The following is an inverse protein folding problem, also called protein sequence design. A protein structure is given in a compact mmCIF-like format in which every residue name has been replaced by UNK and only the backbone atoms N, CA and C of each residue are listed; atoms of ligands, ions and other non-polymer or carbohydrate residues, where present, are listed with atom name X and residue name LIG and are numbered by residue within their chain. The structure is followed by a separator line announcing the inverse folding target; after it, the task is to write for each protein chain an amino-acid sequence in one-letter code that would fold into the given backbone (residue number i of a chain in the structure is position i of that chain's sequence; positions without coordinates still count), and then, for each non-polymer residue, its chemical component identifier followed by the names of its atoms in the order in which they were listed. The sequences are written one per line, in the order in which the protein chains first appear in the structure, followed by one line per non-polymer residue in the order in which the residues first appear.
data_IF_603069219905
#
_entry.id   IF_603069219905
#
_cell.length_a   1.000
_cell.length_b   1.000
_cell.length_c   1.000
_cell.angle_alpha   90.00
_cell.angle_beta   90.00
_cell.angle_gamma   90.00
#
_symmetry.space_group_name_H-M   'P 1'
#
loop_
_entity.id
_entity.type
_entity.pdbx_description
1 polymer ?
#
# COMPACT_ATOMS: atom_id res chain seq x y z
N UNK A 1 -34.09 70.78 2.52
CA UNK A 1 -32.97 70.76 1.74
C UNK A 1 -33.41 69.92 0.47
N UNK A 2 -32.44 70.77 -0.33
CA UNK A 2 -32.65 69.61 -1.77
C UNK A 2 -31.93 69.01 -1.87
N UNK A 3 -32.10 67.52 -2.09
CA UNK A 3 -30.68 65.90 -2.65
C UNK A 3 -29.81 66.66 -3.45
N UNK A 4 -28.42 66.81 -3.31
CA UNK A 4 -27.75 67.11 -4.43
C UNK A 4 -28.18 66.74 -5.71
N UNK A 5 -27.79 67.02 -6.75
CA UNK A 5 -28.07 67.12 -8.19
C UNK A 5 -27.30 65.47 -9.11
N UNK A 6 -26.00 65.90 -8.27
CA UNK A 6 -24.92 64.52 -8.64
C UNK A 6 -25.65 62.87 -7.62
N UNK A 7 -25.92 63.34 -6.79
CA UNK A 7 -26.51 62.07 -5.67
C UNK A 7 -27.60 61.09 -6.88
N UNK A 8 -28.41 62.28 -7.10
CA UNK A 8 -29.41 61.95 -8.20
C UNK A 8 -29.14 61.31 -9.93
N UNK A 9 -28.05 62.37 -10.04
CA UNK A 9 -27.90 61.72 -11.60
C UNK A 9 -26.74 60.10 -11.28
N UNK A 10 -26.16 59.74 -9.94
CA UNK A 10 -25.37 58.91 -9.65
C UNK A 10 -26.71 57.34 -9.79
N UNK A 11 -28.26 57.87 -8.48
CA UNK A 11 -28.91 56.68 -8.56
C UNK A 11 -29.52 57.03 -9.75
N UNK A 12 -29.70 57.49 -10.15
CA UNK A 12 -30.56 57.33 -11.88
C UNK A 12 -29.40 56.24 -12.82
N UNK A 13 -28.28 56.73 -12.71
CA UNK A 13 -27.43 55.87 -13.41
C UNK A 13 -26.76 54.13 -12.72
N UNK A 14 -27.07 54.33 -12.08
CA UNK A 14 -27.09 53.11 -11.34
C UNK A 14 -28.19 51.50 -11.31
N UNK A 15 -29.47 52.52 -11.41
CA UNK A 15 -30.95 52.00 -11.40
C UNK A 15 -30.82 50.96 -13.04
N UNK A 16 -30.42 52.24 -14.13
CA UNK A 16 -30.61 51.60 -15.54
C UNK A 16 -29.72 50.69 -15.71
N UNK A 17 -28.30 51.15 -15.18
CA UNK A 17 -26.94 49.99 -15.16
C UNK A 17 -27.65 48.58 -14.66
N UNK A 18 -28.10 48.22 -13.95
CA UNK A 18 -28.86 47.42 -13.46
C UNK A 18 -29.90 46.59 -13.70
N UNK A 19 -30.86 48.06 -14.35
CA UNK A 19 -32.02 46.93 -15.35
C UNK A 19 -31.44 46.63 -16.74
N UNK A 20 -30.13 46.98 -16.92
CA UNK A 20 -29.47 46.61 -18.54
C UNK A 20 -29.02 45.06 -18.13
N UNK A 21 -27.73 45.17 -16.82
CA UNK A 21 -27.43 43.82 -16.53
C UNK A 21 -28.25 42.79 -16.56
N UNK A 22 -29.62 43.39 -15.56
CA UNK A 22 -30.86 42.18 -15.59
C UNK A 22 -31.22 41.73 -16.94
N UNK A 23 -31.85 42.49 -17.79
CA UNK A 23 -32.05 42.35 -19.15
C UNK A 23 -30.71 41.44 -20.14
N UNK A 24 -29.06 41.50 -19.77
CA UNK A 24 -28.35 40.80 -20.06
C UNK A 24 -28.79 39.27 -19.58
N UNK A 25 -28.76 39.24 -18.25
CA UNK A 25 -28.70 38.02 -17.80
C UNK A 25 -29.91 37.50 -17.93
N UNK A 26 -30.71 37.88 -17.98
CA UNK A 26 -32.29 36.92 -18.78
C UNK A 26 -32.13 36.36 -20.04
N UNK A 27 -31.94 37.47 -20.91
CA UNK A 27 -31.52 36.87 -22.61
C UNK A 27 -30.56 36.09 -22.43
N UNK A 28 -29.07 36.21 -21.75
CA UNK A 28 -28.67 34.68 -21.85
C UNK A 28 -29.36 33.45 -21.41
N UNK A 29 -30.10 33.59 -20.38
CA UNK A 29 -30.48 32.27 -19.88
C UNK A 29 -31.46 32.00 -20.69
N UNK A 30 -32.69 33.12 -21.45
CA UNK A 30 -33.32 32.86 -22.22
C UNK A 30 -32.77 31.75 -23.47
N UNK A 31 -31.43 32.57 -24.07
CA UNK A 31 -30.85 31.66 -25.13
C UNK A 31 -30.38 30.35 -24.89
N UNK A 32 -29.79 30.44 -23.27
CA UNK A 32 -29.72 28.86 -22.95
C UNK A 32 -30.33 27.85 -22.92
N UNK A 33 -32.07 28.34 -22.85
CA UNK A 33 -33.00 27.02 -23.01
C UNK A 33 -33.09 26.83 -24.25
N UNK A 34 -33.01 28.16 -25.10
CA UNK A 34 -33.83 27.68 -26.61
C UNK A 34 -32.32 26.75 -27.52
N UNK A 35 -31.31 27.02 -27.09
CA UNK A 35 -30.25 26.09 -27.08
C UNK A 35 -30.41 24.48 -26.69
N UNK A 36 -31.07 24.23 -25.70
CA UNK A 36 -31.12 23.20 -24.85
C UNK A 36 -32.40 22.74 -25.55
N UNK A 37 -33.70 23.26 -25.84
CA UNK A 37 -34.95 22.88 -27.14
C UNK A 37 -33.87 22.23 -28.44
N UNK A 38 -33.27 22.99 -28.67
CA UNK A 38 -32.31 22.62 -29.88
C UNK A 38 -31.48 21.34 -30.07
N UNK A 39 -30.94 20.78 -28.68
CA UNK A 39 -30.06 19.68 -28.45
C UNK A 39 -31.20 18.38 -28.64
N UNK A 40 -32.54 18.77 -28.46
CA UNK A 40 -32.96 17.38 -27.94
C UNK A 40 -33.47 17.24 -29.34
N UNK A 41 -33.54 18.37 -30.53
CA UNK A 41 -33.75 17.36 -32.08
C UNK A 41 -32.29 17.23 -32.78
N UNK A 42 -31.54 18.00 -32.69
CA UNK A 42 -30.06 18.21 -33.31
C UNK A 42 -29.03 17.61 -32.28
N UNK A 43 -28.31 16.57 -33.31
CA UNK A 43 -26.70 16.56 -32.38
C UNK A 43 -26.04 17.66 -31.80
N UNK A 44 -25.01 18.09 -30.74
CA UNK A 44 -24.03 19.06 -30.64
C UNK A 44 -23.21 19.29 -31.48
N UNK A 45 -23.08 18.78 -32.65
CA UNK A 45 -22.27 18.91 -33.77
C UNK A 45 -23.46 20.09 -34.84
N UNK A 46 -23.96 19.85 -35.36
CA UNK A 46 -25.08 19.70 -35.76
C UNK A 46 -25.78 21.52 -35.34
N UNK A 47 -26.50 21.24 -34.17
CA UNK A 47 -26.84 22.63 -33.33
C UNK A 47 -25.73 23.41 -33.27
N UNK A 48 -24.28 23.40 -33.32
CA UNK A 48 -23.08 24.29 -33.13
C UNK A 48 -22.64 24.80 -34.60
N UNK A 49 -23.13 24.03 -35.37
CA UNK A 49 -22.69 24.32 -37.10
C UNK A 49 -24.08 25.63 -37.15
N UNK A 50 -25.20 25.43 -36.79
CA UNK A 50 -26.38 25.89 -37.52
C UNK A 50 -26.21 27.39 -36.42
N UNK A 51 -25.85 27.41 -35.41
CA UNK A 51 -25.77 28.58 -34.44
C UNK A 51 -24.76 29.38 -35.05
N UNK A 52 -23.88 28.91 -35.21
CA UNK A 52 -22.47 29.54 -36.16
C UNK A 52 -22.77 29.92 -37.12
N UNK A 53 -23.40 29.69 -38.04
CA UNK A 53 -24.02 29.56 -39.00
C UNK A 53 -25.14 30.86 -39.50
N UNK A 54 -26.00 30.66 -38.88
CA UNK A 54 -27.44 31.14 -39.09
C UNK A 54 -28.13 32.23 -38.25
N UNK A 55 -26.91 32.16 -36.98
CA UNK A 55 -27.32 32.66 -35.91
C UNK A 55 -26.00 33.96 -35.16
N UNK A 56 -25.24 33.70 -35.85
CA UNK A 56 -23.78 34.48 -35.44
C UNK A 56 -23.32 34.28 -34.24
N UNK A 57 -23.28 32.79 -33.72
CA UNK A 57 -22.92 33.09 -32.22
C UNK A 57 -21.62 32.46 -32.20
N UNK A 58 -20.38 33.29 -31.44
CA UNK A 58 -18.96 32.85 -30.73
C UNK A 58 -19.40 31.78 -30.90
N UNK A 59 -17.90 30.87 -31.56
CA UNK A 59 -18.01 29.09 -30.89
C UNK A 59 -17.47 28.90 -29.89
N UNK A 60 -16.68 30.38 -29.15
CA UNK A 60 -16.48 30.36 -27.86
C UNK A 60 -17.91 30.36 -26.91
N UNK A 61 -18.80 30.69 -27.31
CA UNK A 61 -20.00 31.10 -26.50
C UNK A 61 -20.95 29.72 -26.52
N UNK A 62 -20.95 29.15 -28.02
CA UNK A 62 -21.82 28.30 -27.91
C UNK A 62 -21.23 26.98 -27.06
N UNK A 63 -20.09 26.99 -26.70
CA UNK A 63 -19.36 25.86 -25.60
C UNK A 63 -20.10 25.97 -24.57
N UNK A 64 -20.13 27.50 -24.20
CA UNK A 64 -21.49 27.69 -22.76
C UNK A 64 -22.45 27.18 -22.56
N UNK A 65 -23.07 27.61 -24.04
CA UNK A 65 -24.80 27.49 -23.86
C UNK A 65 -25.09 25.79 -24.33
N UNK A 66 -23.89 25.14 -24.60
CA UNK A 66 -24.34 23.67 -24.79
C UNK A 66 -23.77 22.67 -23.33
N UNK A 67 -22.85 23.18 -22.79
CA UNK A 67 -22.58 23.06 -21.40
C UNK A 67 -23.88 23.13 -20.27
N UNK A 68 -24.58 24.46 -20.38
CA UNK A 68 -25.52 25.10 -19.62
C UNK A 68 -26.60 24.16 -18.92
N UNK A 69 -27.73 23.47 -19.52
CA UNK A 69 -28.15 22.34 -19.46
C UNK A 69 -27.71 21.19 -18.68
N UNK A 70 -26.42 20.85 -18.76
CA UNK A 70 -25.44 19.66 -18.01
C UNK A 70 -25.12 20.21 -16.75
N UNK A 71 -25.30 21.42 -16.63
CA UNK A 71 -23.67 22.28 -15.54
C UNK A 71 -24.35 23.35 -14.48
N UNK A 72 -25.33 24.15 -15.35
CA UNK A 72 -26.60 24.82 -14.61
C UNK A 72 -27.49 25.06 -14.48
N UNK A 73 -28.02 23.60 -14.47
CA UNK A 73 -29.67 23.62 -14.92
C UNK A 73 -29.71 23.85 -13.14
N UNK A 74 -31.07 24.54 -13.32
CA UNK A 74 -31.41 24.55 -12.02
C UNK A 74 -30.97 25.88 -10.68
N UNK A 75 -30.01 26.26 -11.60
CA UNK A 75 -29.25 27.31 -11.25
C UNK A 75 -29.78 29.06 -11.95
N UNK A 76 -30.80 28.60 -13.07
CA UNK A 76 -30.87 29.96 -13.85
C UNK A 76 -31.53 31.14 -12.52
N UNK A 77 -32.52 30.73 -11.76
CA UNK A 77 -32.99 31.62 -10.56
C UNK A 77 -31.64 32.37 -9.84
N UNK A 78 -31.02 31.57 -9.17
CA UNK A 78 -29.88 32.33 -8.24
C UNK A 78 -28.95 33.42 -9.51
N UNK A 79 -28.90 32.76 -10.83
CA UNK A 79 -28.41 33.53 -11.53
C UNK A 79 -28.65 34.87 -12.31
N UNK A 80 -30.37 34.55 -12.14
CA UNK A 80 -30.84 36.09 -12.52
C UNK A 80 -30.73 36.98 -11.44
N UNK A 81 -31.43 36.46 -10.39
CA UNK A 81 -31.71 37.36 -9.19
C UNK A 81 -30.16 38.13 -9.25
N UNK A 82 -29.10 37.50 -9.05
CA UNK A 82 -27.61 37.83 -8.84
C UNK A 82 -26.61 38.59 -9.93
N UNK A 83 -28.12 38.99 -10.85
CA UNK A 83 -27.38 39.57 -12.09
C UNK A 83 -26.25 39.39 -12.65
N UNK A 84 -25.74 37.77 -12.97
CA UNK A 84 -24.04 36.89 -13.18
C UNK A 84 -24.02 37.51 -14.73
N UNK A 85 -23.02 38.15 -14.98
CA UNK A 85 -22.55 38.47 -16.40
C UNK A 85 -22.47 37.17 -16.83
N UNK A 86 -22.35 37.13 -18.64
CA UNK A 86 -22.35 36.09 -19.50
C UNK A 86 -20.73 35.52 -19.02
N UNK A 87 -19.59 36.43 -18.42
CA UNK A 87 -18.43 35.72 -18.85
C UNK A 87 -18.59 35.22 -17.35
N UNK A 88 -19.10 34.96 -16.12
CA UNK A 88 -18.94 34.40 -15.10
C UNK A 88 -20.04 33.12 -15.08
N UNK A 89 -20.62 32.85 -15.82
CA UNK A 89 -21.43 32.46 -16.12
C UNK A 89 -20.93 30.90 -17.46
N UNK A 90 -20.28 31.46 -17.84
CA UNK A 90 -19.20 30.71 -18.87
C UNK A 90 -18.07 30.10 -18.20
N UNK A 91 -17.53 30.80 -17.15
CA UNK A 91 -16.32 29.93 -16.06
C UNK A 91 -16.94 29.06 -15.49
N UNK A 92 -18.69 29.57 -14.67
CA UNK A 92 -19.17 28.47 -14.31
C UNK A 92 -19.71 27.02 -14.96
N UNK A 93 -19.87 26.83 -16.24
CA UNK A 93 -20.50 26.05 -16.92
C UNK A 93 -18.95 25.16 -17.24
N UNK A 94 -17.86 25.98 -17.08
CA UNK A 94 -16.57 25.24 -17.64
C UNK A 94 -15.76 24.87 -16.72
N UNK A 95 -16.45 25.45 -14.90
CA UNK A 95 -15.74 24.96 -13.95
C UNK A 95 -16.09 23.24 -13.66
N UNK A 96 -15.32 22.26 -12.74
CA UNK A 96 -15.35 21.14 -12.21
C UNK A 96 -17.13 21.17 -11.18
N UNK A 97 -16.72 20.13 -11.03
CA UNK A 97 -18.90 19.67 -9.77
C UNK A 97 -18.30 20.74 -8.92
N UNK A 98 -17.12 20.52 -8.04
CA UNK A 98 -17.05 20.50 -6.44
C UNK A 98 -17.16 22.31 -6.70
N UNK A 99 -15.70 23.01 -7.64
CA UNK A 99 -16.23 24.57 -7.88
C UNK A 99 -17.17 24.97 -7.88
N UNK A 100 -18.17 24.57 -9.09
CA UNK A 100 -19.41 25.17 -9.58
C UNK A 100 -20.31 25.11 -8.46
N UNK A 101 -20.33 24.34 -7.79
CA UNK A 101 -21.31 23.94 -6.53
C UNK A 101 -21.10 25.08 -5.53
N UNK A 102 -19.79 25.40 -4.87
CA UNK A 102 -19.20 26.29 -3.98
C UNK A 102 -19.62 27.73 -4.53
N UNK A 103 -19.12 28.04 -5.40
CA UNK A 103 -19.58 29.31 -6.40
C UNK A 103 -20.75 29.45 -6.31
N UNK A 104 -21.45 28.38 -6.81
CA UNK A 104 -23.09 28.91 -6.88
C UNK A 104 -23.65 29.11 -5.48
N UNK A 105 -23.09 28.61 -4.50
CA UNK A 105 -23.65 28.56 -2.85
C UNK A 105 -23.12 30.00 -2.63
N UNK A 106 -22.25 30.23 -3.06
CA UNK A 106 -21.42 32.22 -2.07
C UNK A 106 -22.35 33.01 -3.43
N UNK A 107 -22.92 32.63 -4.66
CA UNK A 107 -23.71 33.99 -5.24
C UNK A 107 -25.00 33.70 -4.53
N UNK A 108 -25.43 32.45 -4.05
CA UNK A 108 -26.85 32.38 -3.59
C UNK A 108 -26.69 33.26 -2.18
N UNK A 109 -25.54 32.92 -1.45
CA UNK A 109 -25.73 33.31 -0.46
C UNK A 109 -25.51 35.45 -0.52
N UNK A 110 -25.54 36.01 -1.69
CA UNK A 110 -25.29 37.11 -2.26
C UNK A 110 -24.18 37.55 -2.57
N UNK A 111 -23.29 36.80 -2.67
CA UNK A 111 -21.63 37.53 -2.87
C UNK A 111 -21.75 37.56 -4.51
N UNK A 112 -21.30 39.04 -5.07
CA UNK A 112 -20.48 38.75 -6.40
C UNK A 112 -19.14 38.56 -6.74
N UNK A 113 -19.18 37.43 -7.02
CA UNK A 113 -18.08 36.91 -7.94
C UNK A 113 -17.95 37.29 -9.46
N UNK A 114 -16.77 37.26 -9.41
CA UNK A 114 -16.04 37.53 -11.26
C UNK A 114 -15.20 36.22 -11.33
N UNK A 115 -14.58 36.23 -12.60
CA UNK A 115 -13.77 34.95 -13.44
C UNK A 115 -12.17 34.39 -12.35
N UNK A 116 -11.81 35.49 -11.46
CA UNK A 116 -10.77 35.48 -11.01
C UNK A 116 -11.04 34.82 -10.04
N UNK A 117 -12.00 35.05 -9.01
CA UNK A 117 -12.55 34.46 -7.80
C UNK A 117 -12.79 33.28 -8.34
N UNK A 118 -14.00 32.70 -9.59
CA UNK A 118 -14.03 31.14 -9.88
C UNK A 118 -12.70 30.42 -9.69
N UNK A 119 -11.68 30.91 -10.83
CA UNK A 119 -10.44 30.49 -10.73
C UNK A 119 -9.63 30.79 -9.54
N UNK A 120 -10.12 31.43 -8.34
CA UNK A 120 -8.75 31.03 -7.21
C UNK A 120 -9.63 29.78 -6.17
N UNK A 121 -10.88 29.56 -6.28
CA UNK A 121 -11.47 28.45 -5.72
C UNK A 121 -11.07 27.15 -6.21
N UNK A 122 -11.05 27.68 -7.61
CA UNK A 122 -10.79 26.18 -8.28
C UNK A 122 -9.60 25.49 -7.96
N UNK A 123 -8.27 26.91 -7.74
CA UNK A 123 -7.15 26.30 -7.08
C UNK A 123 -7.18 25.93 -6.18
N UNK A 124 -7.79 26.33 -4.90
CA UNK A 124 -7.82 25.85 -3.75
C UNK A 124 -8.33 24.55 -3.23
N UNK A 125 -9.75 24.36 -4.61
CA UNK A 125 -10.11 22.73 -4.20
C UNK A 125 -9.48 21.93 -5.15
N UNK A 126 -8.38 22.48 -5.36
CA UNK A 126 -7.21 21.63 -6.44
C UNK A 126 -6.39 21.39 -5.48
N UNK A 127 -5.84 22.16 -4.41
CA UNK A 127 -4.82 22.08 -3.66
C UNK A 127 -5.33 20.70 -2.27
N UNK A 128 -6.29 21.29 -1.88
CA UNK A 128 -6.98 20.62 -1.18
C UNK A 128 -7.32 19.04 -1.38
N UNK A 129 -7.34 18.60 -2.63
CA UNK A 129 -7.89 17.51 -2.86
C UNK A 129 -6.28 16.55 -2.82
N UNK A 130 -5.43 17.65 -3.05
CA UNK A 130 -3.65 17.13 -3.42
C UNK A 130 -3.35 16.66 -1.67
N UNK A 131 -3.54 17.58 -0.87
CA UNK A 131 -3.53 17.21 0.31
C UNK A 131 -4.22 15.79 1.22
N UNK A 132 -5.31 16.14 0.66
CA UNK A 132 -6.59 14.57 1.28
C UNK A 132 -5.60 13.19 0.64
N UNK A 133 -4.87 13.07 -0.14
CA UNK A 133 -4.63 11.84 -1.20
C UNK A 133 -3.55 11.68 -0.08
N UNK A 134 -2.34 12.67 -0.22
CA UNK A 134 -1.19 12.57 0.50
C UNK A 134 -1.24 12.14 1.93
N UNK A 135 -2.66 12.28 2.51
CA UNK A 135 -2.50 11.77 3.83
C UNK A 135 -3.58 10.35 3.89
N UNK A 136 -3.97 10.26 3.21
CA UNK A 136 -5.13 8.59 2.52
C UNK A 136 -3.66 7.81 2.29
N UNK A 137 -2.43 8.23 1.65
CA UNK A 137 -1.00 7.26 1.39
C UNK A 137 -0.63 6.96 2.74
N UNK A 138 -0.53 8.53 3.22
CA UNK A 138 0.55 8.05 4.54
C UNK A 138 -0.26 7.12 5.47
N UNK A 139 -1.69 6.95 5.72
CA UNK A 139 -2.03 6.11 6.37
C UNK A 139 -2.62 4.82 6.06
N UNK A 140 -2.46 4.39 4.87
CA UNK A 140 -2.38 3.18 4.22
C UNK A 140 -0.94 2.62 4.52
N UNK A 141 0.21 3.46 4.58
CA UNK A 141 1.48 2.81 4.62
C UNK A 141 1.81 2.66 5.80
N UNK A 142 0.96 3.74 6.43
CA UNK A 142 1.12 3.31 8.50
C UNK A 142 0.17 1.23 8.62
N UNK A 143 -0.72 1.45 8.09
CA UNK A 143 -1.47 -0.12 7.63
C UNK A 143 -0.92 -1.16 7.93
N UNK A 144 -0.51 -0.67 6.77
CA UNK A 144 0.24 -2.35 5.93
C UNK A 144 1.38 -2.17 7.31
N UNK A 145 2.52 -1.08 7.28
CA UNK A 145 3.53 -1.30 8.62
C UNK A 145 3.44 -1.88 9.37
N UNK A 146 2.15 -1.66 10.22
CA UNK A 146 1.60 -2.06 11.28
C UNK A 146 1.08 -3.92 11.19
N UNK A 147 0.66 -4.08 9.85
CA UNK A 147 0.25 -5.30 9.56
C UNK A 147 1.54 -6.11 9.57
N UNK A 148 2.58 -5.97 8.56
CA UNK A 148 3.58 -6.66 8.77
C UNK A 148 4.61 -6.73 10.17
N UNK A 149 4.87 -5.62 10.68
CA UNK A 149 5.23 -5.90 12.33
C UNK A 149 4.50 -6.81 12.65
N UNK A 150 2.95 -7.17 13.14
CA UNK A 150 1.81 -8.09 13.45
C UNK A 150 2.92 -9.56 13.01
N UNK A 151 2.81 -9.71 11.73
CA UNK A 151 2.83 -10.99 11.06
C UNK A 151 4.65 -11.29 11.62
N UNK A 152 5.37 -10.39 11.06
CA UNK A 152 6.61 -10.77 11.98
C UNK A 152 6.78 -11.17 13.19
N UNK A 153 6.19 -10.51 14.07
CA UNK A 153 6.63 -10.92 15.36
C UNK A 153 5.63 -12.22 15.76
N UNK A 154 4.91 -12.72 15.56
CA UNK A 154 4.17 -13.58 14.90
C UNK A 154 4.89 -15.18 14.88
N UNK A 155 4.95 -14.99 13.09
CA UNK A 155 6.14 -15.77 12.72
C UNK A 155 7.66 -15.77 13.57
N UNK A 156 8.17 -15.00 14.06
CA UNK A 156 9.45 -14.75 14.70
C UNK A 156 8.69 -15.88 16.16
N UNK A 157 7.93 -15.66 16.61
CA UNK A 157 7.30 -16.50 17.71
C UNK A 157 7.36 -18.38 17.39
N UNK A 158 6.39 -18.15 16.11
CA UNK A 158 6.21 -19.59 15.89
C UNK A 158 7.76 -20.12 15.44
N UNK A 159 8.16 -19.60 15.11
CA UNK A 159 9.51 -20.23 14.50
C UNK A 159 10.70 -20.69 15.77
N UNK A 160 10.35 -19.72 16.82
CA UNK A 160 11.71 -19.64 18.31
C UNK A 160 10.81 -21.39 18.44
N UNK A 161 9.44 -21.97 18.64
CA UNK A 161 8.46 -22.39 19.31
C UNK A 161 8.87 -24.04 18.64
N UNK A 162 8.85 -23.96 17.08
CA UNK A 162 8.72 -24.95 16.26
C UNK A 162 9.95 -25.62 16.48
N UNK A 163 10.90 -24.76 16.32
CA UNK A 163 12.78 -24.61 16.70
C UNK A 163 13.30 -25.79 17.79
N UNK A 164 12.67 -24.77 18.94
CA UNK A 164 12.46 -25.11 20.11
C UNK A 164 12.34 -27.02 20.24
N UNK A 165 10.76 -26.89 20.02
CA UNK A 165 10.00 -28.55 19.69
C UNK A 165 11.20 -29.63 18.59
N UNK A 166 11.28 -29.17 17.71
CA UNK A 166 12.31 -29.75 16.56
C UNK A 166 14.07 -30.35 16.86
N UNK A 167 14.66 -29.40 18.10
CA UNK A 167 15.51 -29.58 18.68
C UNK A 167 15.49 -30.69 19.54
N UNK A 168 14.26 -30.73 20.71
CA UNK A 168 14.05 -32.00 21.36
C UNK A 168 13.98 -33.21 20.39
N UNK A 169 12.97 -33.35 19.45
CA UNK A 169 12.89 -34.14 18.50
C UNK A 169 14.38 -35.16 17.95
N UNK A 170 15.20 -34.39 17.75
CA UNK A 170 16.56 -34.13 17.22
C UNK A 170 17.35 -35.00 18.07
N UNK A 171 17.46 -34.62 19.85
CA UNK A 171 17.46 -35.02 20.72
C UNK A 171 17.33 -36.11 21.27
N UNK A 172 15.55 -36.68 20.77
CA UNK A 172 15.32 -38.38 21.50
C UNK A 172 16.05 -39.15 20.37
N UNK A 173 16.04 -38.61 18.97
CA UNK A 173 16.56 -39.42 17.78
C UNK A 173 17.69 -40.02 17.89
N UNK A 174 18.81 -38.59 18.41
CA UNK A 174 20.32 -38.96 18.93
C UNK A 174 20.68 -39.97 20.05
N UNK A 175 19.87 -39.50 21.00
CA UNK A 175 20.18 -40.77 22.00
C UNK A 175 19.73 -41.76 21.66
N UNK A 176 18.40 -42.41 21.46
CA UNK A 176 18.33 -43.48 20.89
C UNK A 176 18.79 -44.33 20.06
N UNK A 177 19.49 -43.52 19.20
CA UNK A 177 20.37 -44.02 18.19
C UNK A 177 21.41 -44.07 17.94
N UNK A 178 22.38 -43.33 19.01
CA UNK A 178 23.96 -42.86 18.98
C UNK A 178 24.61 -44.20 18.39
N UNK A 179 24.38 -45.51 19.39
CA UNK A 179 24.56 -46.84 19.30
C UNK A 179 24.78 -47.19 17.72
N UNK A 180 23.96 -47.04 17.07
CA UNK A 180 23.59 -47.47 15.55
C UNK A 180 23.68 -46.57 14.43
N UNK A 181 24.18 -45.13 15.13
CA UNK A 181 24.96 -44.14 13.96
C UNK A 181 26.46 -44.37 14.15
N UNK A 182 26.55 -45.22 15.44
CA UNK A 182 28.44 -45.33 15.53
C UNK A 182 28.38 -46.57 14.61
N UNK A 183 27.79 -47.79 14.58
CA UNK A 183 27.57 -48.83 14.00
C UNK A 183 27.80 -48.91 12.14
N UNK A 184 27.29 -47.49 12.32
CA UNK A 184 27.26 -47.18 10.24
C UNK A 184 28.59 -46.70 10.46
N UNK A 185 29.52 -46.36 10.65
CA UNK A 185 30.88 -45.59 10.62
C UNK A 185 31.73 -46.70 10.74
N UNK A 186 30.99 -47.71 11.82
CA UNK A 186 31.87 -48.95 11.95
C UNK A 186 31.46 -50.59 10.80
N UNK A 187 30.71 -50.30 10.10
CA UNK A 187 30.50 -51.23 9.46
C UNK A 187 30.17 -52.86 9.90
N UNK A 188 29.36 -52.78 10.83
CA UNK A 188 28.76 -53.88 11.85
C UNK A 188 27.32 -54.46 11.06
N UNK A 189 26.85 -56.12 10.73
CA UNK A 189 25.06 -55.80 10.08
C UNK A 189 24.52 -55.68 11.05
N UNK A 190 23.15 -54.67 10.93
CA UNK A 190 21.62 -54.25 11.46
C UNK A 190 20.70 -55.30 11.81
N UNK A 191 20.14 -55.34 12.86
CA UNK A 191 18.43 -56.14 12.77
C UNK A 191 17.48 -55.79 12.17
N UNK A 192 16.83 -55.89 11.08
CA UNK A 192 16.17 -54.95 10.33
C UNK A 192 15.24 -54.07 11.16
N UNK A 193 14.22 -54.53 12.22
CA UNK A 193 13.42 -53.80 13.35
C UNK A 193 13.88 -52.47 13.60
N UNK A 194 15.32 -52.50 14.03
CA UNK A 194 15.81 -51.35 14.23
C UNK A 194 16.39 -50.36 13.40
N UNK A 195 16.55 -50.85 11.84
CA UNK A 195 16.51 -50.13 10.64
C UNK A 195 15.58 -49.43 10.05
N UNK A 196 14.04 -49.92 10.05
CA UNK A 196 13.01 -49.17 9.99
C UNK A 196 12.55 -48.07 10.66
N UNK A 197 12.77 -48.59 12.21
CA UNK A 197 12.22 -47.51 13.15
C UNK A 197 13.27 -46.39 12.73
N UNK A 198 14.80 -46.51 12.69
CA UNK A 198 15.57 -45.38 12.49
C UNK A 198 15.29 -44.77 11.38
N UNK A 199 15.24 -45.89 9.74
CA UNK A 199 14.59 -44.22 8.72
C UNK A 199 13.43 -43.47 8.89
N UNK A 200 12.53 -44.25 9.82
CA UNK A 200 11.12 -43.80 10.16
C UNK A 200 11.15 -42.07 10.95
N UNK A 201 11.87 -42.71 11.59
CA UNK A 201 12.30 -41.32 12.52
C UNK A 201 13.37 -40.26 11.92
N UNK A 202 14.66 -40.70 10.87
CA UNK A 202 15.34 -39.96 10.42
C UNK A 202 14.47 -39.14 9.15
N UNK A 203 13.30 -39.80 8.48
CA UNK A 203 12.09 -39.27 7.60
C UNK A 203 11.23 -37.93 8.24
N UNK A 204 11.16 -38.46 9.42
CA UNK A 204 10.27 -37.76 10.30
C UNK A 204 11.03 -36.33 10.33
N UNK A 205 12.39 -36.32 10.84
CA UNK A 205 13.51 -35.28 10.86
C UNK A 205 13.76 -34.36 9.73
N UNK A 206 14.08 -35.45 8.65
CA UNK A 206 14.00 -34.48 7.58
C UNK A 206 12.68 -33.82 7.26
N UNK A 207 11.78 -34.13 6.78
CA UNK A 207 10.34 -33.44 6.79
C UNK A 207 9.86 -32.45 7.96
N UNK A 208 10.65 -32.40 8.96
CA UNK A 208 10.19 -31.33 9.91
C UNK A 208 11.45 -29.74 9.73
N UNK A 209 12.71 -30.30 9.25
CA UNK A 209 13.96 -29.68 8.60
C UNK A 209 13.59 -28.72 7.71
N UNK A 210 12.66 -29.25 6.33
CA UNK A 210 12.21 -28.84 5.54
C UNK A 210 10.61 -27.81 5.80
N UNK A 211 10.06 -27.65 6.33
CA UNK A 211 8.92 -27.28 7.35
C UNK A 211 9.86 -26.34 8.00
N UNK A 212 10.43 -26.25 8.64
CA UNK A 212 11.28 -25.32 9.74
C UNK A 212 12.08 -24.12 8.12
N UNK A 213 13.26 -25.07 7.32
CA UNK A 213 13.15 -24.07 6.47
C UNK A 213 12.55 -23.09 5.74
N UNK A 214 11.35 -23.54 5.49
CA UNK A 214 10.46 -22.52 4.81
C UNK A 214 9.87 -21.43 5.53
N UNK A 215 9.72 -21.91 6.73
CA UNK A 215 9.06 -21.04 8.22
C UNK A 215 10.58 -19.70 8.22
N UNK A 216 11.89 -20.51 8.10
CA UNK A 216 12.45 -19.22 8.41
C UNK A 216 12.59 -18.19 6.41
N UNK A 217 12.62 -18.77 5.58
CA UNK A 217 12.95 -17.98 4.74
C UNK A 217 11.42 -16.85 4.66
N UNK A 218 10.41 -17.48 5.43
CA UNK A 218 9.15 -16.54 5.45
C UNK A 218 9.25 -15.55 6.46
N UNK A 219 9.94 -15.45 7.75
CA UNK A 219 10.25 -14.54 8.79
C UNK A 219 11.96 -13.97 7.79
N UNK A 220 12.54 -14.35 7.42
CA UNK A 220 14.09 -13.54 6.91
C UNK A 220 14.17 -13.25 5.65
N UNK A 221 13.56 -14.10 4.50
CA UNK A 221 13.38 -13.95 3.52
C UNK A 221 14.29 -14.76 2.78
N UNK A 222 14.29 -15.12 1.41
CA UNK A 222 15.28 -16.32 0.57
C UNK A 222 16.35 -15.69 0.21
N UNK A 223 16.89 -14.41 0.81
CA UNK A 223 18.08 -13.76 0.47
C UNK A 223 18.76 -13.21 1.54
N UNK A 224 18.71 -13.74 2.78
CA UNK A 224 19.40 -13.24 4.00
C UNK A 224 21.14 -12.50 3.20
N UNK A 225 21.27 -11.74 3.41
CA UNK A 225 22.54 -11.17 2.70
C UNK A 225 23.69 -11.68 4.15
N UNK A 226 24.23 -12.97 3.34
CA UNK A 226 25.37 -13.68 4.14
C UNK A 226 26.51 -12.80 4.64
N UNK A 227 26.29 -11.34 4.37
CA UNK A 227 27.80 -10.21 5.05
C UNK A 227 27.13 -10.00 6.29
N UNK A 228 25.73 -9.59 6.70
CA UNK A 228 25.28 -9.14 8.07
C UNK A 228 25.18 -10.32 9.29
N UNK A 229 25.07 -11.22 9.03
CA UNK A 229 25.20 -12.06 10.39
C UNK A 229 25.00 -13.73 10.01
N UNK A 230 26.49 -13.77 10.10
CA UNK A 230 26.90 -15.36 10.29
C UNK A 230 26.39 -16.38 11.12
N UNK A 231 25.26 -15.90 12.30
CA UNK A 231 25.06 -16.71 13.36
C UNK A 231 23.70 -17.53 12.36
N UNK A 232 22.68 -16.12 11.76
CA UNK A 232 21.55 -16.56 11.23
C UNK A 232 21.69 -17.79 9.65
N UNK A 233 23.19 -16.94 9.25
CA UNK A 233 23.58 -17.75 8.16
C UNK A 233 23.44 -19.46 8.29
N UNK A 234 24.45 -19.54 9.41
CA UNK A 234 24.75 -21.04 9.74
C UNK A 234 23.39 -21.66 10.11
N UNK A 235 22.51 -21.01 10.92
CA UNK A 235 21.52 -21.54 11.24
C UNK A 235 20.30 -22.33 10.38
N UNK A 236 20.82 -20.99 9.42
CA UNK A 236 19.59 -21.54 8.00
C UNK A 236 20.72 -23.12 7.03
N UNK A 237 21.96 -22.79 7.36
CA UNK A 237 22.77 -23.96 6.23
C UNK A 237 22.01 -24.90 7.36
N UNK A 238 22.12 -24.92 8.59
CA UNK A 238 21.76 -26.56 9.43
C UNK A 238 20.36 -26.84 9.08
N UNK A 239 19.40 -26.20 8.77
CA UNK A 239 18.17 -26.52 8.80
C UNK A 239 17.84 -26.36 6.92
N UNK A 240 18.91 -26.84 5.84
CA UNK A 240 19.23 -26.80 4.87
C UNK A 240 19.76 -28.18 5.05
N UNK A 241 20.50 -28.72 5.57
CA UNK A 241 20.86 -30.18 6.10
C UNK A 241 20.32 -30.90 6.41
N UNK A 242 19.22 -30.30 7.31
CA UNK A 242 18.20 -31.05 8.20
C UNK A 242 17.22 -31.85 6.90
N UNK A 243 16.87 -30.79 5.70
CA UNK A 243 15.52 -30.75 4.70
C UNK A 243 16.28 -31.87 3.67
N UNK A 244 17.59 -31.76 3.45
CA UNK A 244 18.33 -32.26 2.75
C UNK A 244 18.42 -33.92 2.67
N UNK A 245 18.37 -34.30 4.17
CA UNK A 245 18.98 -35.65 5.16
C UNK A 245 20.19 -35.77 5.37
N UNK A 246 21.15 -34.55 5.23
CA UNK A 246 22.88 -34.07 5.49
C UNK A 246 22.83 -34.48 7.06
N UNK A 247 22.48 -35.14 7.55
CA UNK A 247 22.45 -35.92 9.17
C UNK A 247 22.76 -36.74 9.73
N UNK A 248 23.53 -37.02 11.28
CA UNK A 248 23.68 -38.28 11.41
C UNK A 248 24.49 -39.24 10.37
N UNK A 249 24.30 -40.29 10.11
CA UNK A 249 24.58 -41.12 9.28
C UNK A 249 25.30 -41.00 8.20
N UNK A 250 24.62 -40.17 7.62
CA UNK A 250 24.31 -39.48 6.16
C UNK A 250 24.95 -37.95 6.24
N UNK A 251 26.37 -37.71 6.72
CA UNK A 251 26.90 -36.18 6.33
C UNK A 251 27.15 -35.75 7.63
N UNK A 252 27.02 -36.04 9.35
CA UNK A 252 27.46 -35.93 10.58
C UNK A 252 26.71 -35.02 11.37
N UNK A 253 27.17 -34.60 12.22
CA UNK A 253 26.71 -33.76 13.19
C UNK A 253 27.49 -32.05 12.93
N UNK A 254 28.33 -32.33 12.58
CA UNK A 254 29.55 -31.08 12.09
C UNK A 254 29.69 -30.24 10.93
N UNK A 255 29.93 -29.22 10.79
CA UNK A 255 29.67 -28.55 9.63
C UNK A 255 30.42 -28.69 8.68
N UNK A 256 32.13 -29.35 9.03
CA UNK A 256 32.84 -29.76 8.22
C UNK A 256 32.75 -31.36 7.64
N UNK A 257 33.27 -31.55 6.26
CA UNK A 257 32.98 -32.65 5.60
C UNK A 257 34.31 -33.26 5.91
N UNK A 258 34.33 -34.03 7.12
CA UNK A 258 35.44 -35.09 7.60
C UNK A 258 35.61 -35.87 8.67
N UNK A 259 36.74 -36.75 9.67
CA UNK A 259 35.67 -37.46 10.03
C UNK A 259 35.19 -37.37 11.03
N UNK A 260 33.89 -37.75 11.57
CA UNK A 260 32.71 -37.46 12.16
C UNK A 260 33.05 -37.36 13.69
N UNK A 261 33.45 -36.29 14.27
CA UNK A 261 33.79 -36.39 16.12
C UNK A 261 32.06 -36.64 16.51
N UNK A 262 31.24 -37.63 16.96
CA UNK A 262 29.87 -37.92 17.06
C UNK A 262 29.64 -37.13 18.52
N UNK A 263 30.76 -35.77 19.02
CA UNK A 263 30.51 -35.15 20.49
C UNK A 263 30.23 -33.97 19.62
N UNK A 264 30.59 -33.58 18.36
CA UNK A 264 30.40 -32.06 18.19
C UNK A 264 29.54 -32.19 17.04
N UNK A 265 28.36 -31.21 17.96
CA UNK A 265 26.71 -31.15 17.37
C UNK A 265 26.70 -29.36 16.70
N UNK A 266 27.52 -29.24 15.58
CA UNK A 266 27.41 -27.91 15.60
C UNK A 266 26.40 -27.18 14.76
N UNK A 267 26.02 -28.16 13.96
CA UNK A 267 24.41 -28.17 13.26
C UNK A 267 23.31 -27.95 14.01
N UNK A 268 23.20 -28.33 15.10
CA UNK A 268 22.46 -28.54 16.70
C UNK A 268 22.53 -27.30 16.97
N UNK A 269 23.98 -26.80 17.45
CA UNK A 269 24.39 -25.54 17.98
C UNK A 269 23.89 -24.35 17.48
N UNK A 270 24.22 -24.47 16.11
CA UNK A 270 23.26 -23.36 15.12
C UNK A 270 21.98 -22.72 14.91
N UNK A 271 21.17 -23.79 15.22
CA UNK A 271 19.90 -23.61 15.55
C UNK A 271 19.61 -22.98 16.39
N UNK A 272 20.23 -22.96 18.09
CA UNK A 272 20.05 -22.65 18.82
C UNK A 272 19.70 -21.01 18.88
N UNK A 273 20.43 -20.18 17.67
CA UNK A 273 20.27 -18.66 17.43
C UNK A 273 18.74 -18.52 17.44
N UNK A 274 17.97 -19.08 16.58
CA UNK A 274 16.23 -19.49 16.29
C UNK A 274 15.65 -19.39 18.03
N UNK A 275 15.92 -19.60 18.81
CA UNK A 275 15.57 -20.15 20.22
C UNK A 275 15.36 -19.21 21.02
N UNK A 276 14.47 -18.94 22.17
CA UNK A 276 14.88 -18.08 23.29
C UNK A 276 15.58 -19.23 24.48
N UNK A 277 15.94 -20.46 23.84
CA UNK A 277 16.52 -21.27 25.15
C UNK A 277 17.98 -20.64 25.62
N UNK A 278 17.97 -21.14 27.01
CA UNK A 278 19.59 -20.14 27.44
C UNK A 278 20.34 -20.83 26.88
N UNK A 279 21.50 -19.49 26.50
CA UNK A 279 22.47 -20.02 26.34
C UNK A 279 23.59 -21.66 26.92
N UNK A 280 23.22 -21.82 28.14
CA UNK A 280 23.87 -22.74 28.63
C UNK A 280 23.13 -23.96 28.71
N UNK A 281 22.34 -24.21 28.14
CA UNK A 281 21.69 -25.23 27.55
C UNK A 281 22.82 -26.71 27.49
N UNK A 282 22.36 -27.53 27.84
CA UNK A 282 23.26 -28.98 28.01
C UNK A 282 24.11 -29.31 26.92
N UNK A 283 23.37 -28.95 25.58
CA UNK A 283 24.46 -28.84 24.06
C UNK A 283 25.55 -28.26 24.01
N UNK A 284 25.80 -27.02 24.70
CA UNK A 284 26.80 -25.61 24.84
C UNK A 284 27.54 -25.98 25.23
N UNK A 285 28.21 -27.44 25.81
CA UNK A 285 29.31 -27.85 26.20
C UNK A 285 30.29 -28.93 25.39
N UNK A 286 30.71 -27.79 24.72
CA UNK A 286 32.00 -27.74 23.85
C UNK A 286 32.84 -28.64 25.00
N UNK A 287 33.14 -30.03 24.51
CA UNK A 287 34.59 -30.50 25.19
C UNK A 287 35.51 -29.36 25.22
N UNK A 288 36.42 -29.18 26.21
CA UNK A 288 37.21 -27.89 25.49
C UNK A 288 37.88 -28.85 25.11
N UNK A 289 39.03 -28.56 23.91
CA UNK A 289 39.98 -28.90 23.62
C UNK A 289 40.80 -29.26 24.06
N UNK A 290 41.79 -30.49 24.18
CA UNK A 290 43.25 -30.36 25.26
C UNK A 290 43.62 -29.26 24.91
N UNK A 291 44.88 -28.77 25.42
CA UNK A 291 46.03 -28.03 25.36
C UNK A 291 46.94 -28.99 24.99
N UNK A 292 47.80 -28.13 23.96
CA UNK A 292 49.30 -29.20 23.18
C UNK A 292 49.89 -29.15 24.09
N UNK A 293 49.84 -29.37 25.32
CA UNK A 293 51.02 -29.71 26.54
C UNK A 293 50.49 -30.73 27.39
N UNK A 294 49.79 -31.49 26.76
CA UNK A 294 49.25 -32.81 27.41
C UNK A 294 50.08 -33.73 27.27
N UNK A 295 51.13 -33.75 26.02
CA UNK A 295 51.66 -34.85 25.22
C UNK A 295 52.78 -34.72 25.72
N UNK A 296 53.17 -35.13 26.89
CA UNK A 296 54.50 -35.94 27.07
C UNK A 296 54.42 -36.75 28.41
#
# INVERSE_FOLDING_TARGET
MELNPKAKALAAARKRITELQQQMTDKALKMAAEVEKLLEVATVREAKGFLKVHCGLSSSDLGTYVKFSKTLKGAEDVLARSRIPFSVMKALASADSDTRTEALTTIAGGAHLDTSEIAAIRRRNRTDKMSRAQAAEKDRAAVIAAELRRRAASSSTALDQETDAFLDTVRAFESRFRYFIQSFADAKKEEPETAEEFMADFERIRSAGEHLLETFVEVFGPRHDLAEDLKLSRARYALQRFAEGRFAHDGGWTFEEGIPDPRNLDIIGALLILTSRPRNSLWLRTPKSPRPTDLT
#
